data_IF_904107661721
#
_entry.id   IF_904107661721
#
_cell.length_a   1.000
_cell.length_b   1.000
_cell.length_c   1.000
_cell.angle_alpha   90.00
_cell.angle_beta   90.00
_cell.angle_gamma   90.00
#
_symmetry.space_group_name_H-M   'P 1'
#
loop_
_entity.id
_entity.type
_entity.pdbx_description
1 polymer ?
#
# COMPACT_ATOMS: atom_id res chain seq x y z
N UNK A 1 16.30 34.25 -0.43
CA UNK A 1 15.24 33.04 -1.32
C UNK A 1 15.92 32.00 -0.94
N UNK A 2 14.77 31.50 -0.36
CA UNK A 2 14.80 29.83 0.37
C UNK A 2 14.81 29.44 -1.00
N UNK A 3 15.12 28.39 -1.37
CA UNK A 3 14.58 27.49 -2.86
C UNK A 3 13.43 26.50 -2.19
N UNK A 4 12.09 27.28 -3.11
CA UNK A 4 11.29 26.66 -3.56
C UNK A 4 11.06 24.70 -2.90
N UNK A 5 11.85 24.19 -3.32
CA UNK A 5 12.09 22.91 -3.28
C UNK A 5 12.07 22.44 -2.06
N UNK A 6 13.28 23.39 -1.43
CA UNK A 6 13.77 23.25 -0.07
C UNK A 6 12.43 23.32 1.24
N UNK A 7 12.16 24.74 0.94
CA UNK A 7 11.21 24.38 1.48
C UNK A 7 9.49 23.83 1.84
N UNK A 8 9.66 22.86 0.44
CA UNK A 8 8.55 21.55 0.38
C UNK A 8 8.76 20.43 1.16
N UNK A 9 10.65 20.41 0.64
CA UNK A 9 10.40 19.02 1.20
C UNK A 9 11.06 18.81 2.96
N UNK A 10 11.76 19.91 3.44
CA UNK A 10 11.75 20.12 4.68
C UNK A 10 10.30 20.43 5.41
N UNK A 11 9.26 21.12 4.91
CA UNK A 11 8.13 21.15 5.52
C UNK A 11 7.58 19.45 5.10
N UNK A 12 7.17 18.57 4.85
CA UNK A 12 7.25 17.56 4.17
C UNK A 12 7.87 16.42 5.59
N UNK A 13 8.83 16.69 5.27
CA UNK A 13 9.90 15.86 6.51
C UNK A 13 9.51 16.37 8.09
N UNK A 14 9.77 17.67 8.46
CA UNK A 14 8.94 17.95 9.54
C UNK A 14 7.67 17.78 10.21
N UNK A 15 6.62 17.83 9.15
CA UNK A 15 5.53 16.93 9.39
C UNK A 15 5.38 15.39 9.66
N UNK A 16 6.30 14.76 8.77
CA UNK A 16 6.65 13.32 8.59
C UNK A 16 6.98 13.04 10.22
N UNK A 17 8.30 14.00 10.61
CA UNK A 17 9.02 13.19 11.90
C UNK A 17 7.81 13.92 12.52
N UNK A 18 7.12 14.83 13.00
CA UNK A 18 5.88 14.93 13.92
C UNK A 18 4.77 13.78 13.75
N UNK A 19 4.84 13.08 13.44
CA UNK A 19 4.14 11.74 13.11
C UNK A 19 2.73 12.33 11.83
N UNK A 20 2.58 13.53 11.61
CA UNK A 20 1.07 13.32 10.28
C UNK A 20 1.74 12.02 9.25
N UNK A 21 0.91 12.03 9.20
CA UNK A 21 0.44 10.98 7.85
C UNK A 21 0.97 11.51 6.71
N UNK A 22 1.80 10.49 6.04
CA UNK A 22 2.61 11.22 4.75
C UNK A 22 2.08 11.67 4.20
N UNK A 23 0.56 11.28 3.72
CA UNK A 23 -0.29 11.94 2.83
C UNK A 23 -0.58 13.50 3.09
N UNK A 24 -0.77 13.47 3.88
CA UNK A 24 -1.32 15.00 4.62
C UNK A 24 0.17 15.80 4.11
N UNK A 25 1.12 15.42 4.98
CA UNK A 25 2.54 16.28 4.52
C UNK A 25 2.92 16.18 3.01
N UNK A 26 2.52 15.18 1.86
CA UNK A 26 2.84 15.60 1.10
C UNK A 26 2.08 16.55 0.20
N UNK A 27 0.39 16.51 0.91
CA UNK A 27 -0.27 17.98 0.28
C UNK A 27 0.18 19.24 0.60
N UNK A 28 0.68 19.51 2.22
CA UNK A 28 1.36 20.75 2.75
C UNK A 28 2.34 21.14 1.86
N UNK A 29 3.70 19.90 1.79
CA UNK A 29 4.47 20.11 1.18
C UNK A 29 4.54 20.71 -0.33
N UNK A 30 3.55 20.31 -0.90
CA UNK A 30 3.16 20.93 -2.58
C UNK A 30 2.59 22.24 -2.61
N UNK A 31 1.83 22.27 -1.36
CA UNK A 31 1.05 23.96 -1.39
C UNK A 31 2.48 24.69 -0.68
N UNK A 32 3.14 24.14 0.13
CA UNK A 32 4.10 25.43 0.49
C UNK A 32 5.15 25.40 -0.65
N UNK A 33 5.80 24.61 -1.45
CA UNK A 33 6.54 24.50 -2.17
C UNK A 33 6.33 25.17 -3.84
N UNK A 34 4.81 25.21 -3.92
CA UNK A 34 4.06 25.68 -4.97
C UNK A 34 4.00 27.56 -4.89
N UNK A 35 3.29 27.94 -3.65
CA UNK A 35 3.42 29.10 -3.63
C UNK A 35 4.95 30.16 -2.96
N UNK A 36 5.32 29.11 -2.50
CA UNK A 36 6.99 29.86 -2.53
C UNK A 36 7.73 30.05 -3.88
N UNK A 37 7.40 29.24 -4.61
CA UNK A 37 7.67 28.82 -5.90
C UNK A 37 7.01 30.13 -6.61
N UNK A 38 6.21 30.84 -6.68
CA UNK A 38 5.60 31.79 -6.79
C UNK A 38 4.12 31.50 -7.88
N UNK A 39 3.79 30.23 -8.00
CA UNK A 39 2.79 29.85 -8.81
C UNK A 39 1.62 30.15 -8.40
N UNK A 40 1.34 30.54 -7.40
CA UNK A 40 -0.20 31.32 -6.91
C UNK A 40 -0.88 29.75 -6.45
N UNK A 41 -2.12 29.97 -6.02
CA UNK A 41 -2.80 28.72 -5.77
C UNK A 41 -3.15 27.28 -6.69
N UNK A 42 -3.95 28.12 -8.06
CA UNK A 42 -4.38 27.34 -9.00
C UNK A 42 -3.39 26.51 -9.81
N UNK A 43 -2.43 27.53 -9.89
CA UNK A 43 -1.35 26.57 -10.70
C UNK A 43 -0.55 25.76 -9.82
N UNK A 44 -0.49 25.80 -8.41
CA UNK A 44 0.22 25.10 -7.32
C UNK A 44 -1.20 24.24 -7.97
N UNK A 45 -2.24 24.07 -7.25
CA UNK A 45 -3.30 22.87 -7.74
C UNK A 45 -3.01 22.31 -8.95
N UNK A 46 -3.16 22.72 -9.72
CA UNK A 46 -2.50 21.79 -11.24
C UNK A 46 -1.35 21.62 -11.44
N UNK A 47 -0.61 22.17 -10.72
CA UNK A 47 1.00 21.10 -10.78
C UNK A 47 0.80 19.69 -10.12
N UNK A 48 0.21 19.75 -8.86
CA UNK A 48 0.29 19.07 -7.69
C UNK A 48 -0.60 18.03 -8.58
N UNK A 49 -1.97 17.93 -9.00
CA UNK A 49 -2.94 17.14 -9.54
C UNK A 49 -1.47 16.62 -10.70
N UNK A 50 -1.21 17.50 -12.02
CA UNK A 50 -0.65 16.87 -12.49
C UNK A 50 0.54 15.42 -12.37
N UNK A 51 1.13 16.48 -11.71
CA UNK A 51 2.11 15.68 -10.85
C UNK A 51 1.65 14.14 -9.97
N UNK A 52 0.74 14.35 -9.57
CA UNK A 52 -0.33 12.44 -9.22
C UNK A 52 -0.64 11.93 -9.89
N UNK A 53 -0.92 12.36 -11.44
CA UNK A 53 -1.09 11.20 -12.85
C UNK A 53 -0.81 9.91 -12.62
N UNK A 54 0.44 9.26 -13.15
CA UNK A 54 0.54 8.02 -13.37
C UNK A 54 0.32 7.43 -11.47
N UNK A 55 0.76 8.01 -10.75
CA UNK A 55 1.24 7.35 -9.05
C UNK A 55 -0.19 7.46 -8.93
N UNK A 56 -1.20 8.22 -9.21
CA UNK A 56 -2.59 8.42 -8.27
C UNK A 56 -3.35 6.79 -9.07
N UNK A 57 -3.14 6.77 -10.59
CA UNK A 57 -4.13 5.02 -10.99
C UNK A 57 -3.11 3.62 -9.97
N UNK A 58 -1.68 4.11 -10.13
CA UNK A 58 -1.21 2.78 -8.96
C UNK A 58 -1.96 2.64 -7.86
N UNK A 59 -1.86 4.52 -6.80
CA UNK A 59 -2.48 3.87 -5.84
C UNK A 59 -3.69 3.73 -5.64
N UNK A 60 -4.77 4.01 -6.51
CA UNK A 60 -5.82 3.12 -6.40
C UNK A 60 -6.00 1.69 -7.22
N UNK A 61 -5.20 1.60 -7.96
CA UNK A 61 -4.88 -0.09 -8.02
C UNK A 61 -4.56 -0.68 -6.58
N UNK A 62 -3.84 -0.35 -5.79
CA UNK A 62 -3.27 -1.00 -4.34
C UNK A 62 -4.29 -0.55 -3.79
N UNK A 63 -5.04 0.21 -3.63
CA UNK A 63 -6.09 0.13 -2.37
C UNK A 63 -7.05 -0.77 -2.84
N UNK A 64 -7.58 -0.71 -3.97
CA UNK A 64 -8.37 -1.90 -4.44
C UNK A 64 -7.93 -3.03 -4.22
N UNK A 65 -6.77 -3.44 -4.30
CA UNK A 65 -5.92 -4.89 -4.30
C UNK A 65 -6.39 -5.20 -2.65
N UNK A 66 -5.77 -3.95 -2.13
CA UNK A 66 -5.89 -4.16 -0.71
C UNK A 66 -7.25 -4.78 0.07
N UNK A 67 -7.88 -3.42 -0.28
CA UNK A 67 -9.74 -3.79 -0.19
C UNK A 67 -10.26 -5.56 -0.88
N UNK A 68 -9.43 -6.07 -2.12
CA UNK A 68 -9.85 -6.89 -2.34
C UNK A 68 -9.39 -8.17 -1.17
N UNK A 69 -8.11 -8.35 -1.03
CA UNK A 69 -7.68 -8.82 0.24
C UNK A 69 -7.86 -8.59 1.29
N UNK A 70 -8.74 -8.24 1.99
CA UNK A 70 -9.41 -7.44 3.30
C UNK A 70 -10.87 -8.66 3.12
N UNK A 71 -11.77 -8.33 1.72
CA UNK A 71 -12.97 -9.23 1.55
C UNK A 71 -12.27 -10.89 1.53
N UNK A 72 -11.62 -11.26 0.63
CA UNK A 72 -10.97 -12.49 0.85
C UNK A 72 -10.74 -13.24 2.22
N UNK A 73 -9.71 -12.09 2.96
CA UNK A 73 -9.94 -12.45 4.28
C UNK A 73 -11.16 -12.58 4.76
N UNK A 74 -12.30 -12.04 5.09
CA UNK A 74 -13.29 -11.71 5.87
C UNK A 74 -14.71 -12.91 4.96
N UNK A 75 -13.69 -13.46 3.50
CA UNK A 75 -15.46 -14.42 3.61
C UNK A 75 -15.02 -15.74 3.70
N UNK A 76 -13.84 -15.85 4.41
CA UNK A 76 -13.89 -17.22 5.04
C UNK A 76 -12.49 -18.50 3.55
N UNK A 77 -12.63 -17.95 2.80
CA UNK A 77 -12.16 -18.25 1.54
C UNK A 77 -10.89 -18.82 2.04
N UNK A 78 -10.56 -18.07 2.90
CA UNK A 78 -8.44 -18.09 2.48
C UNK A 78 -8.71 -19.60 3.64
N UNK A 79 -9.67 -19.24 4.75
CA UNK A 79 -9.31 -20.37 5.50
C UNK A 79 -9.89 -22.17 5.28
N UNK A 80 -10.93 -22.27 4.03
CA UNK A 80 -11.09 -23.12 3.00
C UNK A 80 -10.42 -23.56 2.53
N UNK A 81 -9.51 -22.72 2.17
CA UNK A 81 -8.47 -23.25 1.07
C UNK A 81 -7.54 -23.96 1.90
N UNK A 82 -7.40 -23.41 3.27
CA UNK A 82 -5.92 -23.76 4.12
C UNK A 82 -6.41 -25.55 4.45
N UNK A 83 -7.96 -25.15 4.52
CA UNK A 83 -8.26 -26.53 5.52
C UNK A 83 -8.48 -28.02 4.37
N UNK A 84 -8.52 -27.25 2.93
CA UNK A 84 -8.31 -28.59 1.78
C UNK A 84 -7.30 -28.38 1.60
N UNK A 85 -5.73 -27.71 1.88
CA UNK A 85 -4.89 -28.09 1.16
C UNK A 85 -3.98 -28.83 2.54
N UNK A 86 -4.17 -28.42 3.74
CA UNK A 86 -4.14 -29.95 5.04
C UNK A 86 -4.74 -31.22 4.68
N UNK A 87 -5.92 -31.52 4.30
CA UNK A 87 -6.40 -32.82 4.57
C UNK A 87 -5.95 -33.24 2.92
N UNK A 88 -5.46 -32.73 2.17
CA UNK A 88 -4.81 -33.23 0.44
C UNK A 88 -3.42 -33.44 1.19
N UNK A 89 -2.62 -32.50 1.94
CA UNK A 89 -1.49 -33.09 2.63
C UNK A 89 -1.75 -34.56 3.53
N UNK A 90 -2.48 -34.46 4.62
CA UNK A 90 -2.26 -35.92 5.44
C UNK A 90 -3.12 -36.78 4.51
N UNK A 91 -3.98 -36.77 3.69
CA UNK A 91 -3.96 -38.15 2.59
C UNK A 91 -3.18 -38.82 2.12
N UNK A 92 -1.60 -37.71 1.65
CA UNK A 92 -0.53 -38.50 1.15
C UNK A 92 0.48 -39.79 2.38
N UNK A 93 0.19 -39.14 3.29
CA UNK A 93 1.31 -39.66 4.85
C UNK A 93 0.23 -40.91 4.84
N UNK A 94 -1.33 -40.82 4.98
CA UNK A 94 -1.93 -42.03 5.43
C UNK A 94 -1.39 -42.87 4.16
N UNK A 95 -1.15 -42.70 2.99
CA UNK A 95 -1.30 -43.71 2.03
C UNK A 95 0.10 -44.18 1.78
N UNK A 96 0.83 -43.81 2.22
CA UNK A 96 2.10 -44.05 2.68
C UNK A 96 2.71 -44.78 3.27
N UNK A 97 1.97 -44.83 4.72
CA UNK A 97 2.10 -45.56 5.84
C UNK A 97 1.95 -46.95 5.97
N UNK A 98 0.61 -47.27 5.19
CA UNK A 98 -0.03 -48.77 5.50
C UNK A 98 0.96 -50.18 5.02
N UNK A 99 1.46 -49.65 3.91
CA UNK A 99 2.30 -50.93 3.20
C UNK A 99 3.42 -51.76 4.03
N UNK A 100 3.92 -50.31 4.75
CA UNK A 100 5.84 -50.27 5.72
C UNK A 100 5.14 -51.54 6.89
N UNK A 101 4.09 -51.24 7.79
CA UNK A 101 4.04 -51.41 8.82
C UNK A 101 3.62 -52.49 8.93
N UNK A 102 3.05 -53.84 7.66
CA UNK A 102 2.64 -55.01 7.82
C UNK A 102 3.98 -55.93 7.08
N UNK A 103 5.02 -55.32 6.83
CA UNK A 103 6.66 -55.66 6.21
C UNK A 103 7.51 -55.74 7.05
N UNK A 104 6.89 -55.30 8.72
CA UNK A 104 7.77 -55.38 9.93
C UNK A 104 6.92 -56.00 10.95
#
# INVERSE_FOLDING_TARGET
MINAVIAAVGTMLVLSLSRVHVVIAIIVGALVGGLTGGLGIEATLKAFNGGLGGGATVALSYALLGAFAVAIAKSGLAHALADKALMLVDRQEATGGSHVKWLL
#
